data_IF_550610206739
#
_entry.id   IF_550610206739
#
_cell.length_a   1.000
_cell.length_b   1.000
_cell.length_c   1.000
_cell.angle_alpha   90.00
_cell.angle_beta   90.00
_cell.angle_gamma   90.00
#
_symmetry.space_group_name_H-M   'P 1'
#
loop_
_entity.id
_entity.type
_entity.pdbx_description
1 polymer ?
#
# COMPACT_ATOMS: atom_id res chain seq x y z
N UNK A 1 -1.60 21.81 -11.19
CA UNK A 1 -1.86 20.04 -11.11
C UNK A 1 -2.62 19.43 -10.20
N UNK A 2 -3.45 18.83 -10.56
CA UNK A 2 -4.41 18.29 -9.74
C UNK A 2 -3.81 16.82 -9.47
N UNK A 3 -3.27 17.20 -8.02
CA UNK A 3 -2.97 15.86 -7.19
C UNK A 3 -3.45 14.59 -7.38
N UNK A 4 -4.01 13.56 -7.66
CA UNK A 4 -4.53 12.37 -7.60
C UNK A 4 -4.44 11.58 -6.20
N UNK A 5 -5.44 11.82 -5.04
CA UNK A 5 -4.96 11.28 -4.12
C UNK A 5 -6.09 9.73 -3.56
N UNK A 6 -5.08 8.63 -3.13
CA UNK A 6 -5.66 7.29 -2.80
C UNK A 6 -5.44 7.43 -1.52
N UNK A 7 -6.32 6.22 -1.33
CA UNK A 7 -6.90 5.45 0.14
C UNK A 7 -5.99 4.05 -0.25
N UNK A 8 -4.96 3.77 0.45
CA UNK A 8 -4.34 2.55 0.35
C UNK A 8 -4.88 2.10 1.93
N UNK A 9 -5.37 0.68 1.94
CA UNK A 9 -6.15 -0.62 3.01
C UNK A 9 -5.02 -1.60 2.59
N UNK A 10 -5.23 -2.20 3.76
CA UNK A 10 -4.33 -2.68 4.06
C UNK A 10 -5.05 -4.47 4.22
N UNK A 11 -5.55 -5.38 2.93
CA UNK A 11 -6.42 -5.83 2.86
C UNK A 11 -5.66 -7.07 4.14
N UNK A 12 -5.19 -7.94 4.33
CA UNK A 12 -4.67 -9.23 5.47
C UNK A 12 -2.99 -9.10 5.46
N UNK A 13 -2.53 -9.27 6.71
CA UNK A 13 -1.23 -10.00 7.32
C UNK A 13 -0.76 -11.42 6.69
N UNK A 14 0.04 -11.45 6.73
CA UNK A 14 0.69 -12.57 5.64
C UNK A 14 1.01 -13.63 6.98
N UNK A 15 1.10 -14.66 7.21
CA UNK A 15 1.23 -15.52 8.46
C UNK A 15 2.69 -15.56 8.76
N UNK A 16 3.36 -15.18 7.91
CA UNK A 16 5.14 -15.30 7.91
C UNK A 16 5.47 -13.74 8.45
N UNK A 17 4.62 -13.12 9.03
CA UNK A 17 4.75 -11.39 8.89
C UNK A 17 5.30 -11.24 10.75
N UNK A 18 6.04 -11.20 10.91
CA UNK A 18 6.72 -11.18 12.25
C UNK A 18 7.02 -9.64 12.41
N UNK A 19 6.07 -8.76 12.60
CA UNK A 19 6.43 -7.18 12.49
C UNK A 19 5.95 -6.43 14.26
N UNK A 20 6.64 -6.22 14.63
CA UNK A 20 6.35 -5.38 15.92
C UNK A 20 5.32 -4.55 16.33
N UNK A 21 5.70 -3.52 14.69
CA UNK A 21 4.33 -2.49 14.38
C UNK A 21 3.91 -2.86 13.77
N UNK A 22 3.21 -3.92 13.79
CA UNK A 22 2.18 -4.68 12.23
C UNK A 22 1.00 -3.45 12.76
N UNK A 23 0.42 -3.20 11.43
CA UNK A 23 -0.60 -2.21 11.22
C UNK A 23 -2.18 -3.19 11.25
N UNK A 24 -2.86 -2.90 11.81
CA UNK A 24 -4.10 -4.19 11.92
C UNK A 24 -4.79 -3.84 10.38
N UNK A 25 -5.49 -5.41 10.01
CA UNK A 25 -5.78 -5.96 8.70
C UNK A 25 -6.70 -4.67 8.85
N UNK A 26 -7.31 -4.24 7.73
CA UNK A 26 -8.15 -3.08 7.50
C UNK A 26 -7.87 -1.60 7.50
N UNK A 27 -6.99 -1.29 8.55
CA UNK A 27 -6.29 0.23 8.33
C UNK A 27 -6.36 0.61 6.88
N UNK A 28 -6.21 1.89 6.65
CA UNK A 28 -6.64 2.96 5.78
C UNK A 28 -5.76 4.02 5.63
N UNK A 29 -5.12 4.34 4.83
CA UNK A 29 -4.27 5.52 4.72
C UNK A 29 -4.55 6.37 3.31
N UNK A 30 -5.00 7.64 3.65
CA UNK A 30 -5.17 8.63 2.19
C UNK A 30 -3.81 9.30 2.16
N UNK A 31 -3.32 9.35 0.82
CA UNK A 31 -2.75 10.33 0.44
C UNK A 31 -2.67 10.80 -0.81
N UNK A 32 -1.38 11.99 -1.09
CA UNK A 32 -1.14 11.97 -2.94
C UNK A 32 -0.59 10.52 -3.47
N UNK A 33 -0.89 9.99 -4.56
CA UNK A 33 -0.41 8.87 -5.48
C UNK A 33 0.87 9.59 -5.80
N UNK A 34 2.17 8.52 -5.05
CA UNK A 34 3.57 9.00 -5.68
C UNK A 34 3.61 7.89 -7.03
N UNK A 35 3.19 6.90 -7.40
CA UNK A 35 3.42 5.73 -8.82
C UNK A 35 2.67 4.66 -8.41
N UNK A 36 2.28 4.05 -9.42
CA UNK A 36 2.17 2.56 -9.49
C UNK A 36 3.07 1.59 -8.64
N UNK A 37 2.66 0.91 -8.16
CA UNK A 37 3.32 -0.13 -7.23
C UNK A 37 4.15 -1.30 -8.01
N UNK A 38 5.71 -1.01 -7.86
CA UNK A 38 6.50 -1.81 -8.78
C UNK A 38 7.58 -2.47 -7.87
N UNK A 39 7.69 -4.26 -8.06
CA UNK A 39 7.95 -5.01 -7.18
C UNK A 39 9.98 -5.02 -7.39
N UNK A 40 10.27 -4.75 -5.57
CA UNK A 40 11.53 -4.75 -5.54
C UNK A 40 11.40 -3.32 -4.42
N UNK A 41 10.60 -2.14 -4.50
CA UNK A 41 10.35 -1.16 -4.45
C UNK A 41 9.43 -1.22 -3.04
N UNK A 42 9.76 -0.12 -2.69
CA UNK A 42 8.73 0.85 -0.98
C UNK A 42 7.33 1.28 -2.13
N UNK A 43 6.25 1.46 -1.98
CA UNK A 43 5.32 1.71 -2.58
C UNK A 43 4.83 3.02 -1.37
N UNK A 44 4.41 3.77 -2.14
CA UNK A 44 4.44 5.58 -1.37
C UNK A 44 3.60 6.14 -1.14
N UNK A 45 2.36 6.81 0.02
CA UNK A 45 1.18 7.24 -0.10
C UNK A 45 1.25 8.49 0.51
N UNK A 46 1.83 9.69 -0.11
CA UNK A 46 2.19 11.10 0.19
C UNK A 46 3.81 11.05 0.20
N UNK A 47 3.87 11.74 1.27
CA UNK A 47 5.32 12.12 1.80
C UNK A 47 5.83 11.66 3.24
N UNK A 48 5.03 10.68 3.68
CA UNK A 48 5.10 9.96 5.13
C UNK A 48 4.51 8.61 5.14
N UNK A 49 4.06 7.67 4.52
CA UNK A 49 3.50 6.51 4.51
C UNK A 49 4.29 5.78 3.60
N UNK A 50 4.70 4.37 4.07
CA UNK A 50 5.48 3.66 2.30
C UNK A 50 5.26 2.48 3.58
N UNK A 51 5.17 1.59 2.30
CA UNK A 51 4.66 -0.30 2.78
C UNK A 51 6.28 -0.62 3.17
N UNK A 52 6.45 -2.01 3.18
CA UNK A 52 7.50 -2.84 3.00
C UNK A 52 7.35 -2.69 1.26
N UNK A 53 8.96 -4.07 1.09
CA UNK A 53 9.14 -3.48 -0.47
C UNK A 53 7.74 -4.93 -0.79
N UNK A 54 7.36 -4.32 -2.21
CA UNK A 54 6.72 -5.00 -3.37
C UNK A 54 7.02 -6.14 -3.53
N UNK A 55 6.34 -7.57 -3.39
CA UNK A 55 6.73 -8.63 -3.58
C UNK A 55 6.13 -9.61 -5.12
N UNK A 56 5.09 -8.78 -5.16
CA UNK A 56 4.13 -9.14 -6.07
C UNK A 56 3.40 -8.24 -6.45
N UNK A 57 3.15 -8.04 -7.70
CA UNK A 57 1.89 -7.24 -8.45
C UNK A 57 0.24 -8.17 -8.34
N UNK A 58 -0.75 -8.27 -7.72
CA UNK A 58 -1.38 -9.53 -8.07
C UNK A 58 -2.57 -9.00 -8.70
N UNK A 59 -2.84 -7.64 -9.12
CA UNK A 59 -3.84 -6.68 -10.31
C UNK A 59 -3.51 -5.49 -10.46
N UNK A 60 -4.21 -4.56 -10.80
CA UNK A 60 -4.05 -3.41 -11.58
C UNK A 60 -3.67 -2.47 -10.33
N UNK A 61 -4.80 -3.14 -8.74
CA UNK A 61 -4.97 -2.00 -7.71
C UNK A 61 -4.10 -2.38 -6.34
N UNK A 62 -4.16 -4.26 -6.51
CA UNK A 62 -3.67 -4.88 -5.54
C UNK A 62 -2.36 -5.30 -5.62
N UNK A 63 -1.48 -5.42 -4.52
CA UNK A 63 0.04 -5.51 -4.44
C UNK A 63 0.53 -6.11 -2.86
N UNK A 64 0.96 -7.35 -3.32
CA UNK A 64 1.77 -7.95 -1.91
C UNK A 64 2.92 -7.47 -2.08
N UNK A 65 3.72 -7.49 -0.56
CA UNK A 65 4.24 -6.71 0.20
C UNK A 65 5.09 -7.94 0.85
N UNK A 66 6.40 -7.70 1.94
CA UNK A 66 7.22 -8.46 2.17
C UNK A 66 6.20 -9.44 3.68
N UNK A 67 5.02 -8.79 4.04
CA UNK A 67 4.46 -8.65 5.32
C UNK A 67 2.96 -8.25 5.24
N UNK A 68 2.60 -8.37 4.17
CA UNK A 68 1.11 -7.96 3.62
C UNK A 68 0.25 -7.44 2.52
N UNK A 69 -0.54 -8.05 2.26
CA UNK A 69 -1.33 -7.31 1.11
C UNK A 69 -2.51 -6.17 0.87
N UNK A 70 -1.62 -5.12 0.07
CA UNK A 70 -2.82 -3.88 0.35
C UNK A 70 -3.51 -3.65 -1.06
N UNK A 71 -4.63 -2.95 -0.79
CA UNK A 71 -5.15 -2.56 -2.38
C UNK A 71 -5.56 -1.15 -2.28
N UNK A 72 -5.20 -0.32 -3.60
CA UNK A 72 -5.14 1.40 -3.65
C UNK A 72 -6.44 1.60 -4.29
N UNK A 73 -6.99 2.81 -3.80
CA UNK A 73 -7.98 3.38 -4.75
C UNK A 73 -8.30 4.99 -4.63
N UNK A 74 -8.26 5.46 -6.32
CA UNK A 74 -8.33 6.75 -6.33
C UNK A 74 -9.39 7.63 -5.90
N UNK A 75 -9.68 8.45 -5.03
CA UNK A 75 -10.30 8.87 -4.27
C UNK A 75 -10.41 10.84 -5.20
N UNK A 76 -11.72 10.69 -6.06
CA UNK A 76 -12.14 11.38 -6.59
C UNK A 76 -12.70 12.17 -5.57
N UNK A 77 -12.33 13.68 -5.44
CA UNK A 77 -12.81 14.78 -4.54
C UNK A 77 -14.53 15.32 -5.50
#
# INVERSE_FOLDING_TARGET
MNEIQIKLTKLDELPDAIHQNNIETGYTVTGSFCGKPEVGKCFWVGGWFRTSFVKEIIDEDTFKTCNSIYRYEEVKQ
#
